data_IF_274619792344
#
_entry.id   IF_274619792344
#
_cell.length_a   1.000
_cell.length_b   1.000
_cell.length_c   1.000
_cell.angle_alpha   90.00
_cell.angle_beta   90.00
_cell.angle_gamma   90.00
#
_symmetry.space_group_name_H-M   'P 1'
#
loop_
_entity.id
_entity.type
_entity.pdbx_description
1 polymer ?
#
# COMPACT_ATOMS: atom_id res chain seq x y z
N UNK A 1 -18.82 3.45 9.70
CA UNK A 1 -18.23 3.32 8.90
C UNK A 1 -17.52 3.97 8.02
N UNK A 2 -16.33 4.18 8.26
CA UNK A 2 -15.13 5.00 7.78
C UNK A 2 -15.28 4.90 6.07
N UNK A 3 -15.29 6.01 5.41
CA UNK A 3 -15.43 5.77 3.74
C UNK A 3 -13.93 5.84 3.48
N UNK A 4 -13.58 5.48 2.29
CA UNK A 4 -12.29 5.10 1.73
C UNK A 4 -11.56 6.40 1.84
N UNK A 5 -12.05 8.02 1.38
CA UNK A 5 -11.52 8.78 1.57
C UNK A 5 -10.39 9.38 2.92
N UNK A 6 -11.79 9.10 3.81
CA UNK A 6 -11.33 8.49 5.60
C UNK A 6 -10.11 7.80 5.97
N UNK A 7 -10.38 6.48 5.22
CA UNK A 7 -9.44 5.59 5.50
C UNK A 7 -8.09 6.09 5.07
N UNK A 8 -7.97 6.95 3.73
CA UNK A 8 -6.71 7.10 3.28
C UNK A 8 -6.00 8.40 4.07
N UNK A 9 -6.97 8.69 4.76
CA UNK A 9 -6.17 9.55 5.24
C UNK A 9 -5.64 9.40 6.59
N UNK A 10 -6.33 8.63 7.04
CA UNK A 10 -6.20 7.73 8.83
C UNK A 10 -4.77 6.97 8.15
N UNK A 11 -4.31 6.88 7.25
CA UNK A 11 -3.06 5.61 6.94
C UNK A 11 -2.04 7.15 6.59
N UNK A 12 -2.04 8.23 5.74
CA UNK A 12 -1.56 8.90 5.56
C UNK A 12 -0.69 9.33 6.86
N UNK A 13 -1.72 9.26 7.81
CA UNK A 13 -1.35 10.17 9.32
C UNK A 13 -0.16 9.46 9.94
N UNK A 14 -0.85 7.83 9.55
CA UNK A 14 0.25 6.97 10.56
C UNK A 14 1.26 6.70 10.03
N UNK A 15 1.32 7.01 8.50
CA UNK A 15 2.68 6.70 8.23
C UNK A 15 3.39 7.97 7.45
N UNK A 16 3.07 9.04 7.56
CA UNK A 16 3.74 10.33 6.84
C UNK A 16 5.14 10.59 8.12
N UNK A 17 6.12 11.03 7.51
CA UNK A 17 7.77 11.25 8.36
C UNK A 17 7.31 13.00 9.08
N UNK A 18 6.41 13.28 8.49
CA UNK A 18 6.48 14.88 8.70
C UNK A 18 4.93 15.37 8.95
N UNK A 19 4.48 16.38 9.26
CA UNK A 19 3.17 17.02 8.93
C UNK A 19 2.82 17.04 7.54
N UNK A 20 3.75 17.71 6.64
CA UNK A 20 3.73 17.58 5.60
C UNK A 20 3.86 16.67 4.50
N UNK A 21 4.14 14.95 4.58
CA UNK A 21 4.51 14.12 3.66
C UNK A 21 2.94 13.53 3.50
N UNK A 22 2.82 13.63 2.30
CA UNK A 22 1.92 12.77 1.84
C UNK A 22 2.41 11.97 0.76
N UNK A 23 3.40 12.52 0.69
CA UNK A 23 4.40 11.47 -0.65
C UNK A 23 5.05 10.57 -0.46
N UNK A 24 5.94 10.47 0.76
CA UNK A 24 7.17 9.38 1.05
C UNK A 24 6.66 7.91 0.53
N UNK A 25 7.46 7.30 0.16
CA UNK A 25 7.35 6.03 -0.45
C UNK A 25 6.66 4.85 0.70
N UNK A 26 7.34 5.10 2.48
CA UNK A 26 6.67 4.37 3.37
C UNK A 26 4.90 4.73 3.38
N UNK A 27 4.29 6.38 3.02
CA UNK A 27 2.61 6.42 2.60
C UNK A 27 2.44 5.82 1.55
N UNK A 28 3.13 5.92 0.23
CA UNK A 28 2.64 5.28 -0.86
C UNK A 28 2.34 3.51 -0.67
N UNK A 29 3.19 2.81 0.17
CA UNK A 29 2.84 1.27 0.49
C UNK A 29 2.30 0.74 1.39
N UNK A 30 1.90 2.21 2.14
CA UNK A 30 1.03 1.98 2.91
C UNK A 30 -0.64 1.72 2.48
N UNK A 31 -0.64 2.94 1.59
CA UNK A 31 -2.23 3.26 0.26
C UNK A 31 -2.32 2.10 0.13
N UNK A 32 -1.15 1.78 -1.07
CA UNK A 32 -1.11 0.75 -1.99
C UNK A 32 -1.58 -0.56 -1.35
N UNK A 33 -1.03 -1.14 -0.31
CA UNK A 33 -1.44 -2.68 0.75
C UNK A 33 -2.94 -1.96 1.20
N UNK A 34 -3.54 -1.20 1.51
CA UNK A 34 -4.73 -0.96 1.96
C UNK A 34 -5.12 -1.47 0.84
N UNK A 35 -5.13 -0.15 -0.78
CA UNK A 35 -6.55 -0.82 -1.73
C UNK A 35 -6.00 -1.96 -1.93
N UNK A 36 -4.78 -2.72 -2.12
CA UNK A 36 -4.59 -3.87 -2.73
C UNK A 36 -5.51 -4.96 -1.88
N UNK A 37 -5.66 -4.58 -0.36
CA UNK A 37 -6.00 -5.81 0.57
C UNK A 37 -7.80 -5.91 0.44
N UNK A 38 -8.05 -4.41 -0.14
CA UNK A 38 -9.79 -4.25 -0.46
C UNK A 38 -10.01 -4.81 -1.82
N UNK A 39 -9.45 -4.64 -2.89
CA UNK A 39 -9.76 -5.08 -4.07
C UNK A 39 -9.63 -7.03 -3.99
N UNK A 40 -8.46 -7.17 -3.37
CA UNK A 40 -8.69 -8.79 -2.98
C UNK A 40 -9.72 -9.09 -2.43
N UNK A 41 -10.31 -8.69 -1.38
CA UNK A 41 -11.54 -9.10 -0.60
C UNK A 41 -12.58 -9.22 -1.39
N UNK A 42 -12.38 -7.91 -2.66
CA UNK A 42 -13.91 -8.00 -3.95
C UNK A 42 -13.51 -8.51 -4.87
N UNK A 43 -12.32 -9.31 -4.62
CA UNK A 43 -12.24 -10.75 -5.92
C UNK A 43 -12.35 -12.19 -5.39
N UNK A 44 -12.66 -12.34 -3.87
CA UNK A 44 -12.89 -13.55 -3.39
C UNK A 44 -14.53 -13.62 -4.28
N UNK A 45 -15.68 -12.46 -4.25
CA UNK A 45 -16.75 -12.23 -4.80
C UNK A 45 -17.54 -12.37 -6.01
N UNK A 46 -16.13 -11.67 -6.92
CA UNK A 46 -16.46 -11.22 -8.26
C UNK A 46 -14.73 -11.87 -9.61
N UNK A 47 -14.96 -13.46 -9.00
CA UNK A 47 -13.79 -13.69 -10.19
C UNK A 47 -13.76 -13.12 -11.36
N UNK A 48 -14.53 -12.58 -12.05
CA UNK A 48 -14.64 -12.45 -13.41
C UNK A 48 -14.28 -11.03 -13.46
N UNK A 49 -14.58 -10.38 -12.55
CA UNK A 49 -14.31 -8.99 -13.03
C UNK A 49 -12.68 -8.68 -13.49
N UNK A 50 -12.08 -8.78 -14.26
CA UNK A 50 -11.06 -8.59 -15.21
C UNK A 50 -9.98 -7.33 -15.20
N UNK A 51 -11.36 -6.42 -14.98
CA UNK A 51 -10.62 -4.81 -15.24
C UNK A 51 -9.66 -4.56 -13.40
N UNK A 52 -10.67 -5.32 -12.82
CA UNK A 52 -10.25 -4.91 -10.73
C UNK A 52 -8.94 -6.03 -11.10
N UNK A 53 -9.16 -7.07 -11.17
CA UNK A 53 -7.86 -7.96 -11.37
C UNK A 53 -6.33 -7.02 -11.82
N UNK A 54 -6.99 -6.51 -13.66
CA UNK A 54 -5.63 -6.05 -13.94
C UNK A 54 -4.87 -4.77 -13.08
N UNK A 55 -5.80 -4.10 -12.58
CA UNK A 55 -5.67 -2.81 -11.24
C UNK A 55 -4.70 -3.40 -10.29
N UNK A 56 -5.49 -4.57 -10.01
CA UNK A 56 -5.16 -5.00 -8.74
C UNK A 56 -3.13 -5.42 -8.96
N UNK A 57 -3.00 -6.25 -10.20
CA UNK A 57 -2.17 -6.93 -10.38
C UNK A 57 -0.88 -5.42 -10.45
N UNK A 58 -1.63 -4.32 -11.04
CA UNK A 58 -0.44 -2.95 -11.35
C UNK A 58 -0.48 -2.15 -10.27
N UNK A 59 -1.22 -2.80 -9.14
CA UNK A 59 -1.06 -1.74 -7.93
C UNK A 59 0.05 -3.00 -7.05
N UNK A 60 0.10 -4.30 -7.23
CA UNK A 60 0.85 -5.11 -7.05
C UNK A 60 3.00 -4.76 -6.96
N UNK A 61 2.51 -4.59 -8.44
CA UNK A 61 3.57 -3.95 -9.21
C UNK A 61 4.36 -3.20 -8.54
N UNK A 62 3.66 -1.92 -8.46
CA UNK A 62 3.59 -0.82 -8.15
C UNK A 62 4.34 -0.73 -6.59
N UNK A 63 3.86 -1.39 -5.82
CA UNK A 63 4.50 -1.78 -4.32
C UNK A 63 5.38 -2.58 -4.10
N UNK A 64 5.93 -3.32 -5.31
CA UNK A 64 7.11 -3.63 -5.43
C UNK A 64 8.47 -2.99 -5.66
N UNK A 65 8.04 -2.05 -6.85
CA UNK A 65 8.90 -1.12 -6.81
C UNK A 65 8.94 -0.30 -5.84
N UNK A 66 8.69 -0.05 -5.04
CA UNK A 66 8.98 1.33 -3.85
C UNK A 66 9.58 0.65 -2.69
N UNK A 67 8.95 -1.39 -2.47
CA UNK A 67 9.74 -1.87 -1.58
C UNK A 67 11.08 -1.87 -1.88
N UNK A 68 11.43 -2.09 -3.08
CA UNK A 68 12.66 -2.05 -3.81
C UNK A 68 13.58 -1.17 -3.49
N UNK A 69 12.60 -0.04 -4.10
CA UNK A 69 13.87 1.04 -3.90
C UNK A 69 14.50 1.64 -2.49
N UNK A 70 13.23 1.44 -1.46
CA UNK A 70 13.40 1.36 -0.23
C UNK A 70 14.84 0.36 0.07
N UNK A 71 14.44 -0.76 -0.07
CA UNK A 71 15.28 -1.91 0.25
C UNK A 71 16.64 -1.41 -0.27
N UNK A 72 16.99 -0.51 -1.05
CA UNK A 72 18.47 -0.24 -1.97
C UNK A 72 18.25 1.40 -1.54
N UNK A 73 17.75 1.79 -1.03
CA UNK A 73 18.51 3.43 -0.47
C UNK A 73 18.43 3.42 1.13
N UNK A 74 17.24 2.87 1.59
CA UNK A 74 17.54 2.67 2.96
C UNK A 74 16.75 1.34 3.85
N UNK A 75 17.74 0.07 3.33
CA UNK A 75 17.28 -1.10 4.45
C UNK A 75 16.52 -1.21 5.70
N UNK A 76 16.54 0.11 6.96
CA UNK A 76 15.88 0.51 8.29
C UNK A 76 15.08 0.13 8.04
N UNK A 77 14.60 1.34 6.87
CA UNK A 77 12.92 2.01 6.74
C UNK A 77 12.08 0.99 6.05
N UNK A 78 12.87 -0.03 5.27
CA UNK A 78 11.91 -1.32 4.36
C UNK A 78 11.58 -2.44 5.74
N UNK A 79 12.99 -2.64 6.19
CA UNK A 79 12.26 -3.58 7.24
C UNK A 79 11.36 -3.31 8.17
N UNK A 80 11.03 -1.89 8.84
CA UNK A 80 10.33 -1.15 9.60
C UNK A 80 8.81 -1.45 8.65
N UNK A 81 8.83 -0.69 7.30
CA UNK A 81 6.99 -0.81 6.47
C UNK A 81 6.98 -2.37 6.65
N UNK A 82 7.66 -3.28 6.48
CA UNK A 82 7.29 -4.40 5.99
C UNK A 82 6.91 -5.31 7.45
N UNK A 83 7.80 -5.50 8.36
CA UNK A 83 7.01 -5.04 9.73
C UNK A 83 5.49 -4.56 10.12
N UNK A 84 5.37 -3.80 9.75
CA UNK A 84 4.49 -2.63 10.39
C UNK A 84 3.32 -3.07 9.51
N UNK A 85 3.77 -3.42 8.50
CA UNK A 85 2.45 -3.47 7.47
C UNK A 85 2.17 -5.38 6.79
N UNK A 86 2.64 -6.13 7.63
CA UNK A 86 2.72 -7.24 7.68
C UNK A 86 3.17 -7.93 6.36
N UNK A 87 3.88 -7.68 5.60
CA UNK A 87 4.37 -7.83 3.94
C UNK A 87 5.15 -8.96 3.74
N UNK A 88 4.86 -9.61 3.20
CA UNK A 88 5.88 -10.73 2.43
C UNK A 88 6.79 -9.80 1.42
N UNK A 89 8.11 -10.18 1.30
CA UNK A 89 8.67 -9.35 0.25
C UNK A 89 8.41 -9.65 -0.61
#
# INVERSE_FOLDING_TARGET
MTTVSQQRNEIIQQFRRGDDDTGSPEVQIALLTSRINHLTQHMKSHQKDYSTRRGLLGMVSQRRRLLGYLRKNDPQRYLAIIQRLGIRK
#
